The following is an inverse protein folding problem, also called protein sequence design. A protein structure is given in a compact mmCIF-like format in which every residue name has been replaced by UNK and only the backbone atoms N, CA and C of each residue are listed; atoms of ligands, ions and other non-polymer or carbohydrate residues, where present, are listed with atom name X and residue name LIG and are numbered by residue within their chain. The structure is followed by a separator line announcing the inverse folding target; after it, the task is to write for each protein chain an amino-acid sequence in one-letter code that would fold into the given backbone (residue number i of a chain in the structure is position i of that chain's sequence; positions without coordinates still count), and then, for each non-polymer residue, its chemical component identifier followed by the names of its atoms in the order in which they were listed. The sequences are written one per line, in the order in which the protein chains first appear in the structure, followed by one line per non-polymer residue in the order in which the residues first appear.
data_IF_744517696757
#
_entry.id   IF_744517696757
#
_cell.length_a   1.000
_cell.length_b   1.000
_cell.length_c   1.000
_cell.angle_alpha   90.00
_cell.angle_beta   90.00
_cell.angle_gamma   90.00
#
_symmetry.space_group_name_H-M   'P 1'
#
loop_
_entity.id
_entity.type
_entity.pdbx_description
1 polymer ?
#
# COMPACT_ATOMS: atom_id res chain seq x y z
N UNK A 1 -14.77 13.38 -1.30
CA UNK A 1 -15.71 12.35 -0.94
C UNK A 1 -16.18 11.47 -0.10
N UNK A 2 -16.99 10.83 -0.13
CA UNK A 2 -17.78 10.32 0.96
C UNK A 2 -17.16 9.39 1.66
N UNK A 3 -17.47 9.47 2.67
CA UNK A 3 -16.69 8.09 3.73
C UNK A 3 -16.72 6.65 3.40
N UNK A 4 -17.74 6.24 2.75
CA UNK A 4 -17.89 4.94 2.33
C UNK A 4 -16.79 4.61 0.99
N UNK A 5 -16.43 5.98 0.02
CA UNK A 5 -15.73 6.00 -1.22
C UNK A 5 -13.72 5.75 -0.42
N UNK A 6 -13.92 6.40 0.73
CA UNK A 6 -12.78 6.27 1.59
C UNK A 6 -12.60 5.20 1.73
N UNK A 7 -13.62 4.20 2.69
CA UNK A 7 -13.31 3.02 3.21
C UNK A 7 -12.82 1.99 2.06
N UNK A 8 -13.72 2.09 0.66
CA UNK A 8 -13.58 1.25 -0.38
C UNK A 8 -12.01 1.67 -1.08
N UNK A 9 -11.64 2.75 -1.13
CA UNK A 9 -10.35 2.68 -1.39
C UNK A 9 -9.24 2.70 -0.26
N UNK A 10 -9.28 2.42 0.97
CA UNK A 10 -8.79 2.03 1.57
C UNK A 10 -8.81 0.03 1.62
N UNK A 11 -9.21 -0.51 1.14
CA UNK A 11 -9.89 -1.88 0.98
C UNK A 11 -9.54 -2.14 -0.26
N UNK A 12 -9.53 -1.21 -1.28
CA UNK A 12 -8.85 -1.77 -2.10
C UNK A 12 -7.20 -1.83 -2.19
N UNK A 13 -6.98 -1.13 -1.74
CA UNK A 13 -5.12 -0.69 -1.08
C UNK A 13 -4.89 -2.44 0.09
N UNK A 14 -5.72 -2.41 0.74
CA UNK A 14 -4.95 -3.59 1.85
C UNK A 14 -5.16 -4.92 0.45
N UNK A 15 -6.50 -5.17 -0.21
CA UNK A 15 -6.36 -6.06 -1.01
C UNK A 15 -5.14 -5.98 -2.20
N UNK A 16 -4.48 -4.89 -2.91
CA UNK A 16 -3.51 -4.81 -3.27
C UNK A 16 -1.90 -5.34 -2.48
N UNK A 17 -1.86 -4.51 -1.26
CA UNK A 17 -0.78 -5.15 -0.24
C UNK A 17 -0.52 -6.61 -0.30
N UNK A 18 -1.94 -7.19 -0.23
CA UNK A 18 -1.96 -8.53 0.25
C UNK A 18 -1.56 -9.59 -1.22
N UNK A 19 -1.87 -9.15 -2.42
CA UNK A 19 -1.43 -9.44 -3.51
C UNK A 19 0.47 -9.22 -3.53
N UNK A 20 0.73 -8.14 -3.09
CA UNK A 20 2.07 -8.09 -3.33
C UNK A 20 2.79 -8.90 -1.60
N UNK A 21 2.29 -9.33 -0.75
CA UNK A 21 2.96 -9.91 -0.40
C UNK A 21 2.88 -11.74 -0.65
N UNK A 22 2.20 -11.88 -1.24
CA UNK A 22 1.89 -13.24 -1.64
C UNK A 22 2.61 -13.33 -2.34
N UNK A 23 3.09 -12.36 -3.76
CA UNK A 23 4.04 -12.67 -4.27
C UNK A 23 5.43 -12.52 -4.22
N UNK A 24 5.82 -11.75 -3.78
CA UNK A 24 7.00 -11.78 -2.59
C UNK A 24 7.41 -13.29 -1.93
N UNK A 25 6.62 -13.61 -1.55
CA UNK A 25 6.52 -14.66 -0.89
C UNK A 25 7.17 -16.01 -1.25
N UNK A 26 6.69 -16.00 -2.99
CA UNK A 26 7.01 -16.75 -3.92
C UNK A 26 8.46 -16.50 -5.23
N UNK A 27 8.91 -15.37 -4.20
CA UNK A 27 10.42 -15.20 -4.98
C UNK A 27 11.48 -15.59 -4.19
N UNK A 28 12.21 -16.24 -4.69
CA UNK A 28 13.46 -17.07 -3.69
C UNK A 28 14.44 -16.49 -3.87
N UNK A 29 14.73 -15.40 -4.75
CA UNK A 29 15.77 -14.55 -4.98
C UNK A 29 15.73 -13.15 -4.15
N UNK A 30 17.18 -12.36 -4.41
CA UNK A 30 17.14 -11.15 -3.84
C UNK A 30 16.67 -11.28 -1.91
N UNK A 31 16.66 -11.74 -1.45
CA UNK A 31 16.40 -11.87 0.29
C UNK A 31 16.28 -10.35 0.80
N UNK A 32 17.22 -9.77 1.10
CA UNK A 32 17.31 -8.35 1.66
C UNK A 32 16.44 -7.58 0.90
N UNK A 33 16.14 -6.87 -0.29
CA UNK A 33 15.34 -6.04 -1.20
C UNK A 33 13.98 -6.74 -1.33
N UNK A 34 13.58 -8.17 -1.45
CA UNK A 34 12.55 -8.19 -1.00
C UNK A 34 12.04 -8.30 0.70
N UNK A 35 12.56 -8.15 1.11
CA UNK A 35 12.39 -7.73 2.97
C UNK A 35 12.02 -6.74 2.83
N UNK A 36 12.79 -5.88 2.63
CA UNK A 36 12.41 -4.23 2.35
C UNK A 36 11.56 -4.17 2.17
N UNK A 37 11.00 -4.73 0.99
CA UNK A 37 9.45 -4.42 0.28
C UNK A 37 8.64 -5.04 1.27
N UNK A 38 8.91 -6.32 1.95
CA UNK A 38 7.66 -7.11 2.83
C UNK A 38 7.63 -6.80 3.68
N UNK A 39 8.26 -5.88 4.36
CA UNK A 39 8.26 -5.18 5.95
C UNK A 39 7.56 -3.75 5.13
N UNK A 40 7.92 -2.96 4.35
CA UNK A 40 7.76 -1.86 4.13
C UNK A 40 5.69 -2.45 3.84
N UNK A 41 5.41 -3.00 3.12
CA UNK A 41 3.63 -3.78 2.66
C UNK A 41 2.82 -3.80 3.87
N UNK A 42 3.45 -4.59 5.04
CA UNK A 42 2.92 -5.08 6.28
C UNK A 42 2.83 -4.13 7.13
N UNK A 43 3.98 -3.26 7.44
CA UNK A 43 3.78 -1.58 8.01
C UNK A 43 2.58 -0.94 7.34
N UNK A 44 2.75 -0.63 6.04
CA UNK A 44 1.69 -0.14 5.72
C UNK A 44 0.60 -0.60 5.86
N UNK A 45 0.24 -1.85 5.69
CA UNK A 45 -1.08 -2.70 5.50
C UNK A 45 -1.54 -2.09 6.91
N UNK A 46 -0.58 -2.00 8.44
CA UNK A 46 -1.09 -2.20 9.61
C UNK A 46 -1.99 -0.67 9.47
N UNK A 47 -1.34 0.39 9.05
CA UNK A 47 -1.50 1.57 8.97
C UNK A 47 -2.93 1.71 8.26
N UNK A 48 -2.77 1.08 7.31
CA UNK A 48 -4.45 0.95 6.38
C UNK A 48 -5.36 0.48 7.14
N UNK A 49 -5.41 -0.40 7.97
CA UNK A 49 -6.20 -1.18 8.81
C UNK A 49 -7.03 -0.07 10.12
N UNK A 50 -5.62 0.31 10.44
CA UNK A 50 -5.70 1.74 11.83
C UNK A 50 -6.93 2.42 11.07
N UNK A 51 -6.45 3.21 9.80
CA UNK A 51 -7.06 4.68 9.05
C UNK A 51 -8.74 4.17 8.96
N UNK A 52 -8.63 2.80 8.37
CA UNK A 52 -9.98 2.08 8.20
C UNK A 52 -10.97 2.23 9.35
N UNK A 53 -9.85 1.83 10.70
CA UNK A 53 -11.31 1.81 12.03
C UNK A 53 -11.36 2.97 12.30
N UNK A 54 -10.90 4.49 11.99
CA UNK A 54 -11.09 5.42 12.48
C UNK A 54 -11.92 6.17 11.38
N UNK A 55 -12.00 5.52 10.10
CA UNK A 55 -12.52 6.36 9.33
C UNK A 55 -14.29 5.51 10.01
N UNK A 56 -14.62 4.26 10.01
CA UNK A 56 -15.51 3.46 10.33
C UNK A 56 -16.19 4.55 11.76
N UNK A 57 -15.42 4.14 13.00
CA UNK A 57 -15.96 4.51 14.13
C UNK A 57 -16.02 6.46 13.73
N UNK A 58 -15.73 7.19 13.02
CA UNK A 58 -16.01 8.78 12.90
C UNK A 58 -17.41 9.03 12.04
N UNK A 59 -17.78 8.12 11.50
CA UNK A 59 -18.97 8.49 10.40
C UNK A 59 -20.26 8.96 11.00
N UNK A 60 -19.59 9.02 12.01
CA UNK A 60 -21.13 9.52 12.51
C UNK A 60 -20.94 11.03 13.13
N UNK A 61 -19.56 11.27 13.55
CA UNK A 61 -19.77 12.94 14.03
C UNK A 61 -19.66 14.47 13.02
N UNK A 62 -19.29 14.17 11.89
CA UNK A 62 -19.78 15.16 10.66
C UNK A 62 -18.34 16.27 10.15
N UNK A 63 -17.19 16.41 11.60
CA UNK A 63 -16.33 16.78 11.23
C UNK A 63 -14.97 16.69 10.80
N UNK A 64 -14.87 15.24 11.02
CA UNK A 64 -13.94 14.08 10.49
C UNK A 64 -13.83 14.70 9.09
N UNK A 65 -14.63 14.90 7.75
CA UNK A 65 -14.47 14.83 6.75
C UNK A 65 -13.29 15.28 5.77
N UNK A 66 -12.90 16.36 6.99
CA UNK A 66 -12.08 17.48 6.10
C UNK A 66 -10.43 16.75 5.97
N UNK A 67 -9.91 16.62 7.17
CA UNK A 67 -8.53 15.50 7.16
C UNK A 67 -8.39 14.70 6.56
N UNK A 68 -9.45 13.43 6.32
CA UNK A 68 -9.71 12.30 5.64
C UNK A 68 -10.15 12.34 4.16
N UNK A 69 -10.93 13.61 3.92
CA UNK A 69 -11.17 13.80 2.28
C UNK A 69 -9.90 14.06 1.40
N UNK A 70 -8.89 14.72 2.10
CA UNK A 70 -7.57 15.29 1.89
C UNK A 70 -6.93 13.90 1.28
N UNK A 71 -6.93 12.98 2.40
CA UNK A 71 -6.22 12.01 1.79
C UNK A 71 -6.33 11.28 0.62
N UNK A 72 -7.65 11.46 0.27
CA UNK A 72 -8.13 10.62 -1.09
C UNK A 72 -9.05 11.32 -2.24
N UNK A 73 -7.94 12.68 -2.37
CA UNK A 73 -8.05 13.36 -3.34
C UNK A 73 -7.22 12.67 -4.50
N UNK A 74 -7.70 13.64 -6.05
CA UNK A 74 -6.99 12.59 -6.87
C UNK A 74 -5.46 12.87 -6.65
N UNK A 75 -4.02 12.09 -6.89
CA UNK A 75 -2.58 12.70 -6.23
C UNK A 75 -2.44 12.54 -5.37
N UNK A 76 -3.28 12.52 -4.22
CA UNK A 76 -3.38 12.60 -2.87
C UNK A 76 -2.64 11.09 -2.49
N UNK A 77 -2.47 11.17 -0.81
CA UNK A 77 -1.62 10.05 -0.38
C UNK A 77 -2.09 8.78 -0.35
N UNK A 78 -3.83 8.45 -0.50
CA UNK A 78 -4.20 7.14 -0.70
C UNK A 78 -3.69 6.29 -2.68
N UNK A 79 -4.09 7.72 -3.36
CA UNK A 79 -3.88 7.55 -5.05
C UNK A 79 -1.99 7.03 -5.20
N UNK A 80 -1.50 7.40 -4.70
CA UNK A 80 -0.21 7.29 -4.63
C UNK A 80 0.32 6.20 -4.35
N UNK A 81 -0.33 5.77 -2.64
CA UNK A 81 0.01 4.21 -2.32
C UNK A 81 -0.75 2.94 -3.21
N UNK A 82 -1.55 3.55 -4.19
CA UNK A 82 -2.45 2.35 -5.51
C UNK A 82 -1.40 2.95 -6.36
N UNK A 83 -0.56 3.97 -6.75
CA UNK A 83 0.05 3.56 -7.75
C UNK A 83 1.35 2.75 -7.44
N UNK A 84 2.44 3.43 -6.16
CA UNK A 84 3.38 2.09 -5.65
C UNK A 84 2.61 0.73 -5.72
N UNK A 85 1.86 0.40 -4.86
CA UNK A 85 1.74 -0.90 -4.81
C UNK A 85 1.22 -1.83 -6.00
N UNK A 86 0.37 -1.15 -7.09
CA UNK A 86 0.22 -1.44 -8.15
C UNK A 86 1.14 -1.42 -8.78
N UNK A 87 2.42 -0.70 -9.24
CA UNK A 87 3.79 -1.01 -9.70
C UNK A 87 4.27 -2.19 -9.23
N UNK A 88 4.35 -2.71 -7.68
CA UNK A 88 4.88 -3.29 -7.38
C UNK A 88 3.89 -4.99 -8.26
N UNK A 89 2.55 -4.82 -7.59
CA UNK A 89 2.02 -5.98 -7.94
C UNK A 89 2.56 -6.42 -9.61
N UNK A 90 1.97 -5.36 -10.13
CA UNK A 90 1.99 -5.87 -11.68
C UNK A 90 3.70 -6.42 -12.16
N UNK A 91 4.94 -5.99 -11.51
CA UNK A 91 6.32 -6.46 -11.82
C UNK A 91 6.20 -7.85 -11.31
N UNK A 92 5.51 -7.97 -10.05
CA UNK A 92 5.98 -9.16 -9.17
C UNK A 92 4.87 -10.13 -9.30
N UNK A 93 3.49 -10.23 -10.29
CA UNK A 93 2.83 -10.95 -11.02
C UNK A 93 3.57 -11.82 -11.87
N UNK A 94 2.67 -13.18 -11.37
CA UNK A 94 3.26 -14.40 -12.42
C UNK A 94 2.56 -14.23 -13.84
N UNK A 95 3.54 -14.06 -14.65
CA UNK A 95 3.81 -13.35 -16.23
C UNK A 95 2.91 -15.01 -16.74
N UNK A 96 1.51 -14.73 -17.35
CA UNK A 96 0.57 -15.93 -17.94
C UNK A 96 1.76 -16.61 -18.95
N UNK A 97 2.10 -17.68 -18.40
CA UNK A 97 2.84 -18.56 -19.54
C UNK A 97 3.87 -19.33 -18.56
N UNK A 98 4.31 -19.19 -17.61
CA UNK A 98 5.29 -19.47 -16.76
C UNK A 98 5.03 -20.48 -15.95
N UNK A 99 3.68 -20.87 -16.05
CA UNK A 99 3.19 -22.30 -15.19
C UNK A 99 3.51 -23.28 -15.72
N UNK A 100 4.83 -24.01 -14.52
CA UNK A 100 5.31 -25.26 -14.89
C UNK A 100 6.48 -25.48 -15.03
N UNK A 101 7.82 -24.83 -14.68
CA UNK A 101 9.19 -25.28 -14.75
C UNK A 101 9.90 -24.59 -13.90
N UNK A 102 9.84 -25.33 -12.09
CA UNK A 102 10.96 -25.46 -11.51
C UNK A 102 11.66 -24.28 -11.27
N UNK A 103 11.73 -23.05 -11.55
CA UNK A 103 12.61 -21.79 -11.41
C UNK A 103 11.56 -20.92 -10.52
N UNK A 104 12.03 -20.58 -9.12
CA UNK A 104 11.84 -19.46 -8.72
C UNK A 104 11.55 -17.94 -9.74
N UNK A 105 10.63 -17.60 -9.33
CA UNK A 105 10.43 -16.43 -9.88
C UNK A 105 11.43 -15.28 -9.67
N UNK A 106 12.40 -14.78 -10.49
CA UNK A 106 13.26 -14.00 -10.43
C UNK A 106 13.05 -13.07 -10.47
N UNK A 107 13.84 -12.02 -9.28
CA UNK A 107 13.83 -10.21 -8.82
C UNK A 107 13.44 -9.77 -9.76
N UNK A 108 12.39 -9.15 -10.34
CA UNK A 108 11.77 -8.87 -11.29
C UNK A 108 12.48 -6.64 -11.79
N UNK A 109 12.71 -6.55 -10.38
CA UNK A 109 13.23 -5.33 -9.92
C UNK A 109 14.88 -4.78 -10.07
N UNK A 110 15.19 -3.65 -10.58
CA UNK A 110 16.66 -3.05 -10.10
C UNK A 110 16.71 -2.71 -9.02
N UNK A 111 17.91 -2.35 -8.55
CA UNK A 111 18.23 -1.71 -6.99
C UNK A 111 17.66 -0.36 -6.81
N UNK A 112 17.80 0.30 -8.50
CA UNK A 112 16.79 2.05 -8.02
C UNK A 112 15.41 1.76 -7.86
N UNK A 113 14.44 1.04 -8.25
CA UNK A 113 13.25 0.76 -8.14
C UNK A 113 12.81 0.48 -7.34
N UNK A 114 13.71 -0.16 -6.14
CA UNK A 114 13.41 -0.67 -5.49
C UNK A 114 13.25 0.14 -4.08
N UNK A 115 14.69 0.92 -4.75
CA UNK A 115 14.87 2.49 -3.44
C UNK A 115 13.94 3.39 -3.44
N UNK A 116 13.33 3.77 -5.21
CA UNK A 116 12.53 4.97 -5.39
C UNK A 116 11.11 4.36 -4.43
N UNK A 117 10.19 3.44 -4.89
CA UNK A 117 9.32 2.72 -4.44
C UNK A 117 9.21 2.57 -2.90
N UNK A 118 10.14 2.32 -2.00
CA UNK A 118 10.20 1.98 -0.52
C UNK A 118 10.05 4.02 -0.11
N UNK A 119 10.85 4.76 -1.48
CA UNK A 119 10.90 6.22 -0.76
C UNK A 119 9.31 7.10 -0.81
N UNK A 120 9.35 6.36 -2.02
CA UNK A 120 7.85 6.93 -1.96
C UNK A 120 6.23 6.27 -1.05
N UNK A 121 6.67 5.19 -0.80
CA UNK A 121 5.58 4.27 0.37
C UNK A 121 6.02 5.13 1.73
N UNK A 122 7.22 5.55 2.31
CA UNK A 122 7.37 5.39 3.18
C UNK A 122 6.77 7.16 3.38
N UNK A 123 6.94 8.13 1.94
CA UNK A 123 6.58 9.84 2.13
C UNK A 123 5.07 9.69 2.31
N UNK A 124 4.05 8.67 1.85
CA UNK A 124 2.73 8.58 2.07
C UNK A 124 2.36 7.86 3.09
N UNK A 125 3.23 6.97 3.96
CA UNK A 125 3.19 6.88 5.61
C UNK A 125 3.47 7.77 5.90
N UNK A 126 3.79 8.44 5.98
CA UNK A 126 4.30 9.50 6.95
C UNK A 126 3.24 10.75 7.00
N UNK A 127 2.91 11.15 5.86
CA UNK A 127 1.70 12.01 5.23
C UNK A 127 0.70 11.59 5.83
N UNK A 128 -0.01 10.22 6.18
CA UNK A 128 -1.06 9.66 6.53
C UNK A 128 -1.14 9.25 8.08
N UNK A 129 -0.13 9.56 8.47
CA UNK A 129 0.16 9.09 10.05
C UNK A 129 0.20 10.44 10.31
N UNK A 130 0.38 11.48 10.22
CA UNK A 130 0.74 12.93 10.58
C UNK A 130 -0.96 13.44 10.51
N UNK A 131 -1.88 13.52 9.57
CA UNK A 131 -3.18 13.71 9.22
C UNK A 131 -4.35 12.50 10.32
N UNK A 132 -3.83 11.64 10.91
CA UNK A 132 -4.36 10.63 11.71
C UNK A 132 -4.16 11.01 13.32
N UNK A 133 -2.75 11.50 13.28
CA UNK A 133 -2.57 12.01 14.65
C UNK A 133 -2.54 13.99 14.81
N UNK A 134 -3.10 14.35 13.95
CA UNK A 134 -3.89 15.56 13.73
C UNK A 134 -5.68 15.88 14.49
N UNK A 135 -5.89 14.18 13.97
CA UNK A 135 -7.53 14.28 14.08
C UNK A 135 -7.43 13.77 15.89
N UNK A 136 -6.49 13.34 16.50
CA UNK A 136 -6.72 13.09 17.68
C UNK A 136 -6.30 14.16 19.07
N UNK A 137 -5.81 15.53 18.64
CA UNK A 137 -5.61 16.68 19.12
C UNK A 137 -6.69 18.01 19.14
#
# INVERSE_FOLDING_TARGET
MDPLSITASIAALLHLSGAVVQYLNEVKSASSDRQKILDEVVTLSGLLYHLRSLVERNQQTGEWLETMSSLSVPNGPLDRLGGSLGFLSTKLAPQKGLKKVGKAISWPFQGREVKEVLEAMERQKVIIGLAMQNDHM
#
